data_IF_427273147478
#
_entry.id   IF_427273147478
#
_cell.length_a   1.000
_cell.length_b   1.000
_cell.length_c   1.000
_cell.angle_alpha   90.00
_cell.angle_beta   90.00
_cell.angle_gamma   90.00
#
_symmetry.space_group_name_H-M   'P 1'
#
loop_
_entity.id
_entity.type
_entity.pdbx_description
1 polymer ?
#
# COMPACT_ATOMS: atom_id res chain seq x y z
N UNK A 1 -15.38 11.66 -12.96
CA UNK A 1 -14.66 11.33 -12.66
C UNK A 1 -14.81 11.23 -12.86
N UNK A 2 -13.93 10.75 -12.66
CA UNK A 2 -13.21 10.25 -12.61
C UNK A 2 -12.45 10.79 -12.59
N UNK A 3 -12.61 10.69 -11.91
CA UNK A 3 -11.33 11.26 -11.92
C UNK A 3 -11.06 10.79 -11.29
N UNK A 4 -10.98 9.84 -11.37
CA UNK A 4 -10.42 9.19 -10.83
C UNK A 4 -9.10 8.94 -11.07
N UNK A 5 -8.90 8.90 -11.09
CA UNK A 5 -8.08 8.50 -11.64
C UNK A 5 -7.00 8.55 -11.92
N UNK A 6 -6.46 9.03 -12.22
CA UNK A 6 -5.15 8.65 -13.09
C UNK A 6 -4.33 9.51 -13.07
N UNK A 7 -3.96 9.45 -11.54
CA UNK A 7 -2.96 10.22 -11.33
C UNK A 7 -1.24 8.91 -11.44
N UNK A 8 -0.50 9.86 -12.38
CA UNK A 8 0.91 9.01 -12.65
C UNK A 8 1.98 9.86 -11.35
N UNK A 9 2.74 8.47 -10.51
CA UNK A 9 3.62 8.78 -9.77
C UNK A 9 4.77 8.17 -10.25
N UNK A 10 5.86 8.97 -10.13
CA UNK A 10 6.92 8.58 -9.91
C UNK A 10 7.63 7.94 -9.01
N UNK A 11 7.66 6.31 -8.33
CA UNK A 11 8.15 6.50 -7.01
C UNK A 11 9.67 5.48 -7.19
N UNK A 12 10.76 5.75 -6.68
CA UNK A 12 11.50 5.07 -6.20
C UNK A 12 11.76 3.64 -5.67
N UNK A 13 12.70 2.86 -5.61
CA UNK A 13 11.80 1.27 -4.70
C UNK A 13 12.25 2.14 -3.27
N UNK A 14 13.37 2.95 -3.08
CA UNK A 14 13.04 3.11 -1.34
C UNK A 14 11.68 3.97 -1.12
N UNK A 15 11.32 4.46 -2.61
CA UNK A 15 9.26 5.01 -1.80
C UNK A 15 8.69 4.09 -1.78
N UNK A 16 8.62 2.73 -2.13
CA UNK A 16 7.91 1.66 -2.11
C UNK A 16 8.35 1.46 -0.76
N UNK A 17 9.20 1.23 -0.68
CA UNK A 17 9.21 0.31 0.79
C UNK A 17 9.21 1.42 1.71
N UNK A 18 8.92 2.36 1.95
CA UNK A 18 8.54 3.26 2.64
C UNK A 18 6.98 3.30 3.31
N UNK A 19 6.67 3.55 2.33
CA UNK A 19 4.88 2.98 1.78
C UNK A 19 4.36 1.86 2.20
N UNK A 20 5.29 1.22 1.84
CA UNK A 20 4.78 -0.55 2.64
C UNK A 20 4.73 -0.66 4.25
N UNK A 21 6.33 0.00 4.54
CA UNK A 21 6.13 0.00 5.69
C UNK A 21 4.71 1.03 6.72
N UNK A 22 4.55 2.34 6.10
CA UNK A 22 3.69 2.93 6.56
C UNK A 22 2.37 2.08 6.66
N UNK A 23 2.53 1.34 5.47
CA UNK A 23 0.62 0.75 5.35
C UNK A 23 0.82 -0.65 6.47
N UNK A 24 1.79 -1.36 6.75
CA UNK A 24 2.05 -2.06 7.77
C UNK A 24 1.67 -1.86 9.12
N UNK A 25 2.48 -0.47 9.20
CA UNK A 25 2.30 0.05 10.54
C UNK A 25 0.78 0.17 10.45
N UNK A 26 0.47 0.98 9.75
CA UNK A 26 -1.15 1.61 10.00
C UNK A 26 -2.09 0.04 10.28
N UNK A 27 -1.57 -0.93 9.71
CA UNK A 27 -2.38 -2.01 9.74
C UNK A 27 -2.31 -2.85 11.43
N UNK A 28 -1.40 -2.48 11.90
CA UNK A 28 -0.99 -3.34 13.02
C UNK A 28 -1.32 -2.55 14.56
N UNK A 29 -1.62 -0.92 13.89
CA UNK A 29 -2.35 -0.52 14.97
C UNK A 29 -3.96 0.00 14.61
N UNK A 30 -4.37 -1.18 13.74
CA UNK A 30 -5.64 -0.26 13.06
C UNK A 30 -6.92 -1.18 14.65
N UNK A 31 -7.68 0.13 14.56
CA UNK A 31 -8.53 0.15 15.91
C UNK A 31 -9.60 -0.58 15.96
N UNK A 32 -9.78 -1.49 14.76
CA UNK A 32 -11.17 -2.13 14.31
C UNK A 32 -12.26 -1.41 14.65
N UNK A 33 -13.06 -2.48 14.19
CA UNK A 33 -14.88 -2.41 13.94
C UNK A 33 -15.18 -1.79 15.66
N UNK A 34 -16.26 -0.94 15.98
CA UNK A 34 -16.42 -0.47 15.42
C UNK A 34 -16.10 1.29 15.18
N UNK A 35 -15.02 1.07 16.01
CA UNK A 35 -14.45 2.75 15.56
C UNK A 35 -13.78 3.16 14.70
N UNK A 36 -13.42 2.28 13.44
CA UNK A 36 -13.01 2.62 12.18
C UNK A 36 -13.95 1.54 11.37
N UNK A 37 -14.15 2.14 10.04
CA UNK A 37 -14.94 1.35 9.07
C UNK A 37 -13.96 -0.07 8.44
N UNK A 38 -14.67 -0.64 8.18
CA UNK A 38 -14.00 -1.77 7.64
C UNK A 38 -13.75 -1.77 6.34
N UNK A 39 -14.11 -1.28 5.64
CA UNK A 39 -13.69 -1.02 4.26
C UNK A 39 -11.91 -0.12 4.24
N UNK A 40 -11.98 0.39 5.18
CA UNK A 40 -10.61 1.48 5.33
C UNK A 40 -9.33 0.05 5.49
N UNK A 41 -9.61 -0.81 6.13
CA UNK A 41 -8.71 -1.97 6.63
C UNK A 41 -8.64 -2.73 5.32
N UNK A 42 -9.48 -3.27 4.78
CA UNK A 42 -9.82 -3.89 3.47
C UNK A 42 -9.10 -3.03 2.33
N UNK A 43 -8.62 -1.97 2.03
CA UNK A 43 -7.99 -0.73 1.22
C UNK A 43 -6.42 -1.08 1.77
N UNK A 44 -6.74 -1.24 3.18
CA UNK A 44 -4.79 -1.23 3.30
C UNK A 44 -4.73 -2.68 3.31
N UNK A 45 -5.03 -3.21 3.25
CA UNK A 45 -4.65 -4.46 3.06
C UNK A 45 -4.80 -4.77 1.32
N UNK A 46 -5.16 -4.26 0.67
CA UNK A 46 -5.35 -4.11 -0.90
C UNK A 46 -3.58 -3.95 -0.95
N UNK A 47 -3.66 -2.47 -0.46
CA UNK A 47 -2.09 -1.50 -0.65
C UNK A 47 -0.55 -2.36 -0.23
N UNK A 48 -1.27 -2.98 0.75
CA UNK A 48 0.06 -3.61 1.07
C UNK A 48 0.38 -4.68 0.22
N UNK A 49 -0.68 -5.20 -0.48
CA UNK A 49 -0.18 -6.69 -1.16
C UNK A 49 -0.04 -5.62 -2.30
N UNK A 50 -0.22 -4.95 -3.37
CA UNK A 50 0.02 -4.01 -4.33
C UNK A 50 1.42 -3.49 -4.25
N UNK A 51 2.28 -3.33 -2.94
CA UNK A 51 3.30 -2.42 -2.60
C UNK A 51 4.16 -3.95 -2.74
N UNK A 52 4.45 -5.06 -2.00
CA UNK A 52 4.60 -6.14 -1.59
C UNK A 52 5.13 -6.69 -2.70
N UNK A 53 3.89 -6.89 -4.00
CA UNK A 53 4.69 -7.12 -5.21
C UNK A 53 5.49 -6.36 -5.80
N UNK A 54 5.11 -5.01 -5.63
CA UNK A 54 5.91 -4.53 -6.58
C UNK A 54 7.15 -4.20 -5.85
N UNK A 55 7.73 -5.05 -4.78
CA UNK A 55 8.90 -4.62 -3.98
C UNK A 55 9.60 -6.41 -5.12
N UNK A 56 8.87 -7.37 -4.53
CA UNK A 56 9.05 -8.52 -5.29
C UNK A 56 9.31 -8.40 -6.57
N UNK A 57 9.09 -7.58 -7.48
CA UNK A 57 9.03 -7.59 -9.15
C UNK A 57 10.12 -6.81 -8.95
N UNK A 58 10.73 -5.58 -8.33
CA UNK A 58 11.99 -5.14 -8.20
C UNK A 58 13.56 -6.11 -8.12
N UNK A 59 12.72 -6.69 -7.14
CA UNK A 59 14.21 -7.79 -7.00
C UNK A 59 14.11 -8.83 -7.57
N UNK A 60 13.34 -9.46 -8.10
CA UNK A 60 13.53 -10.20 -9.30
C UNK A 60 14.21 -9.62 -10.60
N UNK A 61 13.83 -8.24 -11.14
CA UNK A 61 14.41 -7.39 -11.95
C UNK A 61 15.66 -7.09 -12.21
N UNK A 62 16.48 -7.14 -10.55
CA UNK A 62 17.50 -6.77 -10.36
C UNK A 62 18.44 -8.06 -9.32
N UNK A 63 18.46 -8.85 -10.12
CA UNK A 63 18.99 -10.17 -9.15
C UNK A 63 20.46 -10.25 -9.78
#
# INVERSE_FOLDING_TARGET
>A
MNEDADYLLSLTIDDVHLLFHCVCRRLETWEGHPSRHPSEQEHLQYLRDLLYKMILEYKFDNM
#
